data_IF_377871319483
#
_entry.id   IF_377871319483
#
_cell.length_a   1.000
_cell.length_b   1.000
_cell.length_c   1.000
_cell.angle_alpha   90.00
_cell.angle_beta   90.00
_cell.angle_gamma   90.00
#
_symmetry.space_group_name_H-M   'P 1'
#
loop_
_entity.id
_entity.type
_entity.pdbx_description
1 polymer ?
#
# COMPACT_ATOMS: atom_id res chain seq x y z
N UNK A 1 -27.13 -3.65 -18.93
CA UNK A 1 -25.90 -3.43 -18.89
C UNK A 1 -25.74 -2.42 -17.88
N UNK A 2 -24.74 -3.22 -16.26
CA UNK A 2 -24.32 -2.33 -15.33
C UNK A 2 -23.43 -1.92 -16.38
N UNK A 3 -23.56 -0.07 -15.59
CA UNK A 3 -23.00 0.87 -16.66
C UNK A 3 -21.57 0.39 -14.93
N UNK A 4 -20.76 0.17 -15.34
CA UNK A 4 -19.41 0.57 -14.65
C UNK A 4 -18.72 1.58 -14.23
N UNK A 5 -18.99 1.89 -12.75
CA UNK A 5 -18.99 3.10 -12.61
C UNK A 5 -17.29 3.57 -13.00
N UNK A 6 -16.82 2.82 -13.04
CA UNK A 6 -15.07 3.21 -13.18
C UNK A 6 -14.45 2.37 -14.22
N UNK A 7 -13.66 2.74 -15.14
CA UNK A 7 -13.08 2.24 -16.20
C UNK A 7 -12.66 0.81 -16.20
N UNK A 8 -12.35 -0.35 -17.21
CA UNK A 8 -11.59 -1.49 -16.90
C UNK A 8 -10.27 -0.94 -16.83
N UNK A 9 -9.09 -1.77 -16.14
CA UNK A 9 -7.56 -1.47 -16.03
C UNK A 9 -7.20 -1.38 -17.77
N UNK A 10 -7.64 -2.55 -18.52
CA UNK A 10 -6.90 -2.88 -19.74
C UNK A 10 -7.80 -2.11 -20.81
N UNK A 11 -8.53 -0.89 -20.30
CA UNK A 11 -9.12 -0.23 -21.63
C UNK A 11 -8.66 1.00 -22.31
N UNK A 12 -7.95 1.10 -23.30
CA UNK A 12 -7.14 2.01 -24.44
C UNK A 12 -6.92 3.29 -23.53
N UNK A 13 -8.35 3.98 -23.28
CA UNK A 13 -8.33 5.13 -22.73
C UNK A 13 -8.73 4.86 -21.52
N UNK A 14 -8.18 3.93 -20.45
CA UNK A 14 -7.86 4.19 -18.86
C UNK A 14 -7.58 5.42 -18.39
N UNK A 15 -6.62 6.04 -18.90
CA UNK A 15 -5.90 7.34 -18.12
C UNK A 15 -6.95 8.36 -18.65
N UNK A 16 -7.27 8.31 -19.55
CA UNK A 16 -8.47 9.50 -19.93
C UNK A 16 -10.06 9.52 -18.68
N UNK A 17 -10.20 8.22 -19.28
CA UNK A 17 -11.56 7.91 -19.06
C UNK A 17 -11.40 8.27 -16.50
N UNK A 18 -10.66 7.56 -16.62
CA UNK A 18 -10.10 7.47 -14.47
C UNK A 18 -10.16 9.26 -14.60
N UNK A 19 -9.59 10.19 -15.04
CA UNK A 19 -9.33 11.63 -14.77
C UNK A 19 -9.99 12.51 -14.96
N UNK A 20 -11.20 11.55 -15.78
CA UNK A 20 -12.41 12.33 -15.95
C UNK A 20 -13.38 12.45 -14.79
N UNK A 21 -13.45 11.34 -13.38
CA UNK A 21 -13.77 11.09 -12.38
C UNK A 21 -13.82 12.10 -11.51
N UNK A 22 -14.57 12.88 -10.67
CA UNK A 22 -14.54 13.85 -10.04
C UNK A 22 -13.74 13.70 -8.72
N UNK A 23 -13.62 12.59 -8.17
CA UNK A 23 -12.66 12.31 -7.25
C UNK A 23 -10.78 12.29 -7.61
N UNK A 24 -10.98 12.09 -8.62
CA UNK A 24 -9.51 11.92 -9.62
C UNK A 24 -9.06 13.97 -10.23
N UNK A 25 -10.16 14.02 -10.79
CA UNK A 25 -10.26 15.35 -11.48
C UNK A 25 -10.02 16.40 -10.54
N UNK A 26 -10.01 16.29 -9.32
CA UNK A 26 -9.89 17.28 -8.04
C UNK A 26 -8.81 17.44 -7.52
N UNK A 27 -7.70 16.33 -8.07
CA UNK A 27 -6.63 16.03 -7.70
C UNK A 27 -5.70 16.42 -8.56
N UNK A 28 -6.25 16.96 -9.78
CA UNK A 28 -5.40 17.61 -10.73
C UNK A 28 -4.66 18.42 -10.48
N UNK A 29 -2.99 19.15 -10.78
CA UNK A 29 -2.08 20.11 -10.69
C UNK A 29 -2.39 20.82 -11.40
N UNK A 30 -2.80 21.76 -11.20
CA UNK A 30 -2.54 23.25 -12.15
C UNK A 30 -1.12 23.74 -12.83
N UNK A 31 -1.11 23.03 -13.98
CA UNK A 31 -0.33 23.33 -15.23
C UNK A 31 0.61 25.19 -14.87
N UNK A 32 1.91 24.82 -14.66
CA UNK A 32 2.46 26.16 -14.66
C UNK A 32 3.21 26.29 -15.76
N UNK A 33 2.61 27.41 -16.75
CA UNK A 33 3.54 27.98 -17.90
C UNK A 33 4.92 28.31 -17.37
N UNK A 34 5.42 27.96 -17.99
CA UNK A 34 7.01 28.31 -17.94
C UNK A 34 7.76 29.56 -17.59
N UNK A 35 6.77 30.46 -17.48
CA UNK A 35 7.12 31.81 -17.71
C UNK A 35 7.07 33.00 -16.36
N UNK A 36 6.59 32.71 -15.26
CA UNK A 36 6.14 33.12 -14.54
C UNK A 36 6.63 32.86 -12.61
N UNK A 37 8.21 33.67 -12.39
CA UNK A 37 8.77 32.63 -11.37
C UNK A 37 8.04 33.80 -10.19
N UNK A 38 7.80 34.77 -10.43
CA UNK A 38 6.89 35.34 -8.99
C UNK A 38 5.28 34.35 -8.65
N UNK A 39 4.94 33.78 -9.75
CA UNK A 39 3.62 32.98 -9.54
C UNK A 39 3.57 31.56 -8.74
N UNK A 40 5.20 31.39 -9.39
CA UNK A 40 5.98 29.84 -8.58
C UNK A 40 6.01 30.38 -6.63
N UNK A 41 7.09 31.58 -6.59
CA UNK A 41 7.60 31.80 -5.50
C UNK A 41 6.18 32.34 -4.79
N UNK A 42 5.25 32.82 -4.83
CA UNK A 42 3.48 33.04 -4.79
C UNK A 42 2.96 31.57 -3.64
N UNK A 43 3.01 30.43 -5.19
CA UNK A 43 2.69 29.18 -4.51
C UNK A 43 3.33 28.65 -3.36
N UNK A 44 4.65 28.50 -3.94
CA UNK A 44 5.56 28.18 -3.14
C UNK A 44 5.09 28.63 -1.19
N UNK A 45 5.36 29.81 -1.61
CA UNK A 45 5.25 29.95 0.22
C UNK A 45 3.72 30.11 0.62
N UNK A 46 2.32 30.20 -0.21
CA UNK A 46 1.17 29.25 -0.03
C UNK A 46 1.02 28.03 0.56
N UNK A 47 1.89 27.26 -0.22
CA UNK A 47 2.17 25.75 0.03
C UNK A 47 2.88 25.61 1.73
N UNK A 48 4.03 26.51 1.98
CA UNK A 48 4.47 26.06 3.05
C UNK A 48 3.97 26.91 4.10
N UNK A 49 2.66 27.45 3.85
CA UNK A 49 1.81 28.20 5.18
C UNK A 49 0.88 27.46 5.75
N UNK A 50 0.38 26.46 4.94
CA UNK A 50 -0.24 24.94 5.19
C UNK A 50 -0.22 25.19 6.59
N UNK A 51 -0.67 24.84 8.19
CA UNK A 51 -0.57 24.65 9.34
C UNK A 51 -0.42 23.02 9.53
N UNK A 52 -1.33 22.63 8.93
CA UNK A 52 -2.25 20.97 9.45
C UNK A 52 -1.29 20.22 8.05
N UNK A 53 -1.64 19.10 8.56
CA UNK A 53 -0.69 18.29 7.76
C UNK A 53 -2.35 17.61 6.44
N UNK A 54 -1.99 18.23 4.99
CA UNK A 54 -2.60 17.49 4.04
C UNK A 54 -1.97 17.15 2.92
N UNK A 55 -2.42 15.93 2.83
CA UNK A 55 -1.88 15.23 1.05
C UNK A 55 -1.69 15.94 0.24
N UNK A 56 -0.90 15.63 -0.48
CA UNK A 56 -0.36 16.21 -1.89
C UNK A 56 -1.60 15.89 -3.18
N UNK A 57 -1.66 16.59 -4.05
CA UNK A 57 -2.47 15.58 -5.32
C UNK A 57 -2.47 14.29 -5.30
N UNK A 58 -0.88 14.44 -5.72
CA UNK A 58 -0.58 12.55 -5.88
C UNK A 58 -0.89 11.95 -5.32
N UNK A 59 -0.78 11.77 -3.42
CA UNK A 59 -1.38 11.37 -2.61
C UNK A 59 -2.88 11.30 -2.25
N UNK A 60 -3.36 12.27 -2.64
CA UNK A 60 -5.00 12.15 -2.87
C UNK A 60 -5.32 11.27 -3.74
N UNK A 61 -5.04 11.07 -5.32
CA UNK A 61 -4.99 10.60 -6.23
C UNK A 61 -5.10 9.23 -6.13
N UNK A 62 -3.71 8.47 -5.55
CA UNK A 62 -3.76 7.52 -5.04
C UNK A 62 -4.38 6.91 -3.75
N UNK A 63 -4.46 7.40 -2.73
CA UNK A 63 -5.50 6.95 -2.25
C UNK A 63 -7.15 6.52 -2.50
N UNK A 64 -7.80 7.81 -3.83
CA UNK A 64 -8.58 7.32 -4.25
C UNK A 64 -8.60 6.31 -4.75
N UNK A 65 -7.55 6.04 -5.93
CA UNK A 65 -6.94 4.83 -6.66
C UNK A 65 -7.45 3.52 -6.11
N UNK A 66 -7.29 3.62 -4.95
CA UNK A 66 -7.31 2.22 -4.34
C UNK A 66 -7.91 1.76 -3.62
N UNK A 67 -8.81 2.74 -3.28
CA UNK A 67 -10.08 3.03 -2.09
C UNK A 67 -11.06 1.39 -2.33
N UNK A 68 -12.20 1.26 -1.60
CA UNK A 68 -13.16 0.56 -1.76
C UNK A 68 -14.25 0.75 -2.37
N UNK A 69 -14.23 2.23 -2.91
CA UNK A 69 -15.27 2.66 -3.89
C UNK A 69 -15.07 2.38 -5.32
N UNK A 70 -13.70 2.04 -5.85
CA UNK A 70 -12.71 1.84 -6.98
C UNK A 70 -12.42 -0.36 -7.15
N UNK A 71 -12.96 -0.83 -7.90
CA UNK A 71 -12.64 -1.83 -8.24
C UNK A 71 -10.99 -2.35 -8.82
N UNK A 72 -9.86 -1.65 -8.08
CA UNK A 72 -8.64 -1.76 -8.27
C UNK A 72 -7.57 -2.43 -7.20
N UNK A 73 -7.15 -3.45 -7.29
CA UNK A 73 -7.08 -4.09 -5.64
C UNK A 73 -5.12 -3.98 -5.87
N UNK A 74 -4.56 -3.64 -6.58
CA UNK A 74 -2.95 -3.74 -6.56
C UNK A 74 -2.40 -1.99 -7.14
N UNK A 75 -1.60 -1.75 -6.81
CA UNK A 75 -1.17 -0.55 -7.08
C UNK A 75 0.45 -0.34 -6.83
N UNK A 76 1.33 -0.01 -7.44
CA UNK A 76 3.17 0.27 -8.20
C UNK A 76 3.70 1.89 -7.08
N UNK A 77 3.61 2.11 -5.95
CA UNK A 77 4.15 3.35 -6.16
C UNK A 77 5.70 3.45 -6.44
N UNK A 78 5.71 3.78 -7.50
CA UNK A 78 7.39 3.97 -8.10
C UNK A 78 7.48 5.51 -8.00
N UNK A 79 7.94 6.32 -6.97
CA UNK A 79 8.47 7.34 -7.03
C UNK A 79 9.80 7.99 -6.37
N UNK A 80 10.51 8.88 -6.54
CA UNK A 80 12.21 9.21 -5.93
C UNK A 80 11.88 9.38 -4.67
N UNK A 81 13.03 9.15 -3.81
CA UNK A 81 13.69 9.91 -2.38
C UNK A 81 12.89 10.89 -2.15
N UNK A 82 12.21 10.98 -1.13
CA UNK A 82 11.72 12.08 -0.52
C UNK A 82 10.19 12.49 -0.43
N UNK A 83 9.55 11.58 -2.06
CA UNK A 83 8.59 12.04 -2.35
C UNK A 83 6.90 11.68 -1.66
N UNK A 84 7.32 11.30 -0.32
CA UNK A 84 6.42 10.89 0.48
C UNK A 84 5.31 9.67 0.18
N UNK A 85 6.09 8.42 -0.33
CA UNK A 85 5.61 7.10 -1.09
C UNK A 85 4.70 6.62 0.49
N UNK A 86 5.88 6.48 1.54
CA UNK A 86 4.98 6.35 2.97
C UNK A 86 4.03 6.90 3.54
N UNK A 87 4.03 8.10 3.34
CA UNK A 87 2.60 8.90 3.49
C UNK A 87 1.72 8.42 2.65
N UNK A 88 1.80 8.32 1.27
CA UNK A 88 0.77 7.70 0.22
C UNK A 88 0.51 6.11 0.63
N UNK A 89 0.76 5.29 1.34
CA UNK A 89 0.76 4.13 1.38
C UNK A 89 0.01 3.92 2.78
N UNK A 90 0.35 4.74 3.87
CA UNK A 90 -0.26 5.15 5.04
C UNK A 90 -1.58 5.89 4.46
N UNK A 91 -1.43 6.63 3.98
CA UNK A 91 -3.48 7.61 3.60
C UNK A 91 -4.26 6.12 2.95
N UNK A 92 -3.79 5.52 2.08
CA UNK A 92 -4.39 4.40 1.57
C UNK A 92 -4.86 3.06 2.65
N UNK A 93 -3.93 2.57 3.66
CA UNK A 93 -4.05 1.97 4.76
C UNK A 93 -5.12 2.37 5.88
N UNK A 94 -5.35 3.93 6.13
CA UNK A 94 -5.79 4.50 6.98
C UNK A 94 -7.39 4.29 6.45
N UNK A 95 -7.79 5.19 5.34
CA UNK A 95 -8.78 5.02 4.71
C UNK A 95 -9.09 3.26 4.40
N UNK A 96 -8.75 2.40 4.22
CA UNK A 96 -9.19 1.08 3.74
C UNK A 96 -9.61 0.93 5.49
N UNK A 97 -8.43 1.24 6.55
CA UNK A 97 -9.27 0.51 8.05
C UNK A 97 -10.32 1.01 8.44
N UNK A 98 -10.44 2.46 7.92
CA UNK A 98 -12.11 2.96 8.59
C UNK A 98 -13.01 1.55 7.40
N UNK A 99 -13.06 1.66 6.51
CA UNK A 99 -13.97 0.78 5.84
C UNK A 99 -13.88 -0.81 6.19
N UNK A 100 -12.98 -1.04 6.66
CA UNK A 100 -12.85 -2.50 7.34
C UNK A 100 -13.50 -2.13 8.52
N UNK A 101 -13.04 -1.16 9.48
CA UNK A 101 -14.05 -1.38 10.78
C UNK A 101 -15.34 -0.80 10.54
N UNK A 102 -16.04 -0.09 10.07
CA UNK A 102 -17.09 -0.31 9.37
C UNK A 102 -18.13 -1.51 8.86
N UNK A 103 -16.90 -2.33 8.28
CA UNK A 103 -17.77 -4.02 7.89
C UNK A 103 -17.38 -4.84 8.75
N UNK A 104 -16.96 -4.69 9.78
CA UNK A 104 -16.43 -5.54 11.25
C UNK A 104 -15.54 -6.21 10.50
N UNK A 105 -14.28 -6.55 9.38
CA UNK A 105 -13.39 -7.17 9.32
C UNK A 105 -11.97 -6.62 10.80
N UNK A 106 -11.52 -7.73 11.03
CA UNK A 106 -10.68 -7.54 12.49
C UNK A 106 -9.56 -7.97 11.90
N UNK A 107 -9.20 -8.46 10.25
CA UNK A 107 -7.97 -8.92 10.12
C UNK A 107 -6.99 -7.50 10.05
N UNK A 108 -5.61 -7.79 10.38
CA UNK A 108 -4.57 -6.87 10.42
C UNK A 108 -4.02 -6.20 8.77
N UNK A 109 -3.58 -5.28 8.54
CA UNK A 109 -2.97 -4.74 7.99
C UNK A 109 -1.76 -5.09 8.26
N UNK A 110 -1.48 -5.99 6.93
CA UNK A 110 0.15 -6.18 7.42
C UNK A 110 1.25 -5.40 6.31
N UNK A 111 2.62 -4.90 6.57
CA UNK A 111 3.72 -4.12 6.43
C UNK A 111 5.30 -5.08 6.42
N UNK A 112 5.56 -5.04 5.23
CA UNK A 112 6.12 -5.54 4.96
C UNK A 112 7.39 -5.27 4.67
N UNK A 113 8.96 -5.29 5.27
CA UNK A 113 9.77 -4.20 5.16
C UNK A 113 10.85 -4.39 6.13
N UNK A 114 12.00 -4.39 6.08
CA UNK A 114 13.55 -3.92 6.57
C UNK A 114 12.91 -3.56 7.98
N UNK A 115 13.43 -4.18 9.08
CA UNK A 115 13.67 -3.70 10.34
C UNK A 115 13.48 -1.88 10.88
N UNK A 116 15.02 -1.43 10.21
CA UNK A 116 15.07 -0.18 10.06
C UNK A 116 13.42 0.74 9.33
N UNK A 117 13.08 0.23 7.95
CA UNK A 117 11.89 0.95 7.52
C UNK A 117 10.89 0.91 8.10
N UNK A 118 10.47 -0.62 8.91
CA UNK A 118 9.35 -0.85 9.93
C UNK A 118 9.31 0.13 10.75
N UNK A 119 10.34 0.37 11.47
CA UNK A 119 10.56 1.65 12.48
C UNK A 119 9.93 3.07 11.71
N UNK A 120 10.68 3.42 10.71
CA UNK A 120 10.30 4.48 9.80
C UNK A 120 8.99 4.86 9.41
N UNK A 121 7.86 3.55 9.33
CA UNK A 121 7.18 3.77 8.80
C UNK A 121 6.43 3.94 10.14
N UNK A 122 6.37 3.08 11.30
CA UNK A 122 5.89 3.34 12.54
C UNK A 122 5.66 5.00 12.72
N UNK A 123 6.55 5.39 12.78
CA UNK A 123 6.90 7.23 13.08
C UNK A 123 6.08 7.77 12.32
N UNK A 124 5.80 7.59 11.29
CA UNK A 124 5.06 7.85 10.33
C UNK A 124 3.74 8.15 9.93
N UNK A 125 3.14 6.52 11.07
CA UNK A 125 1.91 6.42 11.47
C UNK A 125 1.81 7.22 12.68
N UNK A 126 2.85 7.20 13.29
CA UNK A 126 2.73 7.77 15.12
C UNK A 126 3.92 8.31 15.43
N UNK A 127 4.17 9.37 15.63
CA UNK A 127 5.44 10.08 16.94
C UNK A 127 5.18 10.60 17.98
N UNK A 128 5.14 10.18 19.09
CA UNK A 128 4.57 11.07 20.05
C UNK A 128 5.38 12.29 20.23
N UNK A 129 6.63 12.36 20.02
CA UNK A 129 7.74 14.05 20.07
C UNK A 129 6.68 14.94 19.34
N UNK A 130 6.11 14.32 18.35
CA UNK A 130 5.61 15.61 17.76
C UNK A 130 3.72 15.72 17.89
N UNK A 131 3.30 14.84 19.21
CA UNK A 131 2.09 15.49 19.90
C UNK A 131 2.29 16.94 20.43
N UNK A 132 1.54 17.87 19.92
CA UNK A 132 1.42 19.27 20.62
C UNK A 132 0.08 19.63 21.45
N UNK A 133 0.10 20.01 22.39
CA UNK A 133 -1.08 20.43 22.79
C UNK A 133 -1.58 22.03 22.41
N UNK A 134 -2.54 22.36 21.63
CA UNK A 134 -3.05 23.64 21.16
C UNK A 134 -4.79 23.65 21.69
N UNK A 135 -4.96 24.48 22.75
CA UNK A 135 -6.05 25.32 23.03
C UNK A 135 -6.99 24.57 24.38
N UNK A 136 -5.86 23.85 24.71
CA UNK A 136 -6.72 22.24 25.24
C UNK A 136 -6.87 21.08 24.57
N UNK A 137 -6.30 20.77 23.32
CA UNK A 137 -6.61 19.69 22.60
C UNK A 137 -4.91 19.47 21.93
N UNK A 138 -5.01 17.87 22.04
CA UNK A 138 -4.05 17.38 21.54
C UNK A 138 -4.35 17.76 19.83
N UNK A 139 -2.87 17.87 19.29
CA UNK A 139 -3.01 18.07 17.95
C UNK A 139 -1.48 17.22 17.67
N UNK A 140 -1.52 16.51 16.02
CA UNK A 140 -0.37 16.17 15.19
C UNK A 140 -0.10 16.02 14.43
N UNK A 141 1.38 16.76 13.72
CA UNK A 141 1.59 16.58 12.29
C UNK A 141 2.42 15.69 11.59
N UNK A 142 1.71 14.53 11.47
CA UNK A 142 1.79 13.16 11.16
C UNK A 142 1.41 12.66 9.70
N UNK A 143 1.75 11.57 8.83
CA UNK A 143 1.16 11.19 7.39
C UNK A 143 -0.39 10.73 7.89
N UNK A 144 -0.79 10.56 9.03
CA UNK A 144 -2.23 10.78 9.62
C UNK A 144 -3.26 11.47 9.70
N UNK A 145 -2.34 12.70 9.71
CA UNK A 145 -3.01 13.66 11.00
C UNK A 145 -3.32 13.48 11.94
N UNK A 146 -4.83 14.12 12.16
CA UNK A 146 -5.60 14.13 13.72
C UNK A 146 -6.50 13.04 14.10
N UNK A 147 -6.34 12.02 12.57
CA UNK A 147 -7.44 11.22 12.87
C UNK A 147 -7.58 9.88 13.73
N UNK A 148 -6.19 9.63 14.29
CA UNK A 148 -5.65 8.86 15.60
C UNK A 148 -6.47 9.89 16.70
N UNK A 149 -6.10 10.61 16.92
CA UNK A 149 -6.90 11.61 18.03
C UNK A 149 -8.26 11.71 17.85
N UNK A 150 -8.91 11.83 16.46
CA UNK A 150 -10.11 12.05 16.54
C UNK A 150 -11.22 10.82 17.32
N UNK A 151 -10.23 9.67 16.71
CA UNK A 151 -10.50 8.50 17.29
C UNK A 151 -10.65 7.98 18.49
N UNK A 152 -9.69 8.49 19.79
CA UNK A 152 -9.53 8.35 20.51
C UNK A 152 -9.73 9.49 21.51
N UNK A 153 -10.16 10.12 21.18
CA UNK A 153 -11.06 11.42 21.76
C UNK A 153 -12.47 11.70 21.11
N UNK A 154 -13.02 11.13 20.59
CA UNK A 154 -14.12 11.72 19.42
C UNK A 154 -15.17 12.61 20.45
N UNK A 155 -15.15 12.85 21.56
CA UNK A 155 -16.06 13.57 22.21
C UNK A 155 -15.08 14.91 22.32
N UNK A 156 -13.81 15.36 21.71
CA UNK A 156 -13.65 16.78 21.56
C UNK A 156 -12.97 17.12 23.54
N UNK A 157 -12.82 16.11 24.30
CA UNK A 157 -12.91 16.46 25.54
C UNK A 157 -11.15 16.98 26.09
N UNK A 158 -11.48 18.01 26.54
CA UNK A 158 -10.07 19.04 26.58
C UNK A 158 -9.05 18.52 28.11
N UNK A 159 -7.80 18.44 27.79
CA UNK A 159 -6.62 18.54 28.47
C UNK A 159 -6.81 16.76 28.69
N UNK A 160 -6.60 15.83 27.82
CA UNK A 160 -6.62 14.36 28.30
C UNK A 160 -5.20 14.35 28.56
N UNK A 161 -4.74 13.44 29.28
CA UNK A 161 -3.90 13.02 29.60
C UNK A 161 -2.75 12.37 28.46
N UNK A 162 -1.42 13.07 28.65
CA UNK A 162 -0.65 12.80 27.28
C UNK A 162 -0.34 10.99 26.83
N UNK A 163 -0.62 10.57 28.26
CA UNK A 163 -0.24 9.48 28.31
C UNK A 163 -1.20 8.37 27.83
N UNK A 164 -2.32 8.57 28.30
CA UNK A 164 -3.68 8.37 27.99
C UNK A 164 -3.89 8.25 26.58
N UNK A 165 -3.76 9.84 25.96
CA UNK A 165 -3.61 8.97 24.41
C UNK A 165 -2.49 8.57 23.65
N UNK A 166 -1.17 8.67 24.08
CA UNK A 166 -0.46 7.53 23.44
C UNK A 166 -0.40 6.33 23.66
N UNK A 167 -0.88 5.89 24.63
CA UNK A 167 -1.61 4.94 25.56
C UNK A 167 -2.46 3.74 24.19
N UNK A 168 -3.45 4.82 23.76
CA UNK A 168 -4.77 4.65 23.24
C UNK A 168 -4.45 4.19 22.15
N UNK A 169 -3.83 5.20 20.89
CA UNK A 169 -3.29 5.29 20.04
C UNK A 169 -2.19 3.74 19.75
N UNK A 170 -1.50 3.82 20.24
CA UNK A 170 -0.41 2.60 20.43
C UNK A 170 -0.75 1.35 19.96
N UNK A 171 -2.29 1.56 20.84
CA UNK A 171 -3.27 -0.15 20.94
C UNK A 171 -3.93 -0.23 19.68
N UNK A 172 -4.36 1.02 19.02
CA UNK A 172 -5.28 1.26 17.65
C UNK A 172 -4.16 0.84 16.89
N UNK A 173 -2.99 1.29 16.75
CA UNK A 173 -1.77 0.56 15.61
C UNK A 173 -1.55 -1.06 16.04
N UNK A 174 -1.16 -1.21 17.44
CA UNK A 174 -1.05 -2.62 17.51
C UNK A 174 -2.51 -3.31 17.07
N UNK A 175 -3.55 -3.24 17.30
CA UNK A 175 -4.69 -4.21 16.86
C UNK A 175 -4.69 -3.81 15.55
N UNK A 176 -4.38 -3.00 14.52
CA UNK A 176 -4.64 -3.02 13.00
C UNK A 176 -3.52 -2.98 12.18
N UNK A 177 -2.11 -3.21 12.97
CA UNK A 177 -0.96 -3.24 12.16
C UNK A 177 -0.27 -4.03 12.50
N UNK A 178 0.12 -5.11 11.40
CA UNK A 178 1.18 -5.97 11.65
C UNK A 178 2.62 -5.72 10.97
N UNK A 179 3.71 -6.31 11.78
CA UNK A 179 4.78 -5.18 10.90
C UNK A 179 5.57 -7.16 11.01
N UNK A 180 6.17 -6.85 9.76
CA UNK A 180 7.17 -8.11 9.10
C UNK A 180 8.17 -8.02 8.06
N UNK A 181 9.43 -8.41 8.45
CA UNK A 181 10.75 -8.62 7.97
C UNK A 181 10.16 -9.88 6.41
N UNK A 182 11.03 -9.63 5.49
CA UNK A 182 10.40 -10.79 3.86
C UNK A 182 10.87 -11.63 4.24
N UNK A 183 11.80 -12.30 5.13
CA UNK A 183 11.75 -13.43 5.77
C UNK A 183 11.01 -14.15 7.15
N UNK A 184 10.61 -13.16 7.97
CA UNK A 184 9.71 -13.26 8.94
C UNK A 184 8.66 -13.93 8.27
N UNK A 185 8.09 -12.85 7.09
CA UNK A 185 6.49 -12.85 6.37
C UNK A 185 6.46 -14.16 5.45
N UNK A 186 7.77 -15.01 5.10
CA UNK A 186 8.08 -16.30 4.31
C UNK A 186 8.11 -17.16 5.65
N UNK A 187 8.23 -17.37 6.47
CA UNK A 187 8.28 -18.23 7.49
C UNK A 187 7.18 -18.23 8.01
N UNK A 188 6.70 -16.73 8.44
CA UNK A 188 4.96 -17.02 8.96
C UNK A 188 4.35 -17.84 7.64
N UNK A 189 4.13 -17.72 6.19
CA UNK A 189 3.65 -18.37 5.52
C UNK A 189 3.87 -20.08 5.40
N UNK A 190 4.81 -20.08 5.86
CA UNK A 190 5.32 -21.87 6.04
C UNK A 190 5.07 -22.21 7.30
N UNK A 191 4.93 -21.71 8.22
CA UNK A 191 4.06 -22.08 9.66
C UNK A 191 3.17 -22.62 9.71
N UNK A 192 1.96 -21.61 9.14
CA UNK A 192 0.77 -21.73 8.97
C UNK A 192 0.28 -23.02 8.02
N UNK A 193 1.27 -23.16 6.93
CA UNK A 193 0.78 -24.36 6.06
C UNK A 193 1.06 -25.81 6.66
N UNK A 194 2.64 -25.53 7.44
CA UNK A 194 2.89 -27.00 8.20
C UNK A 194 2.08 -27.27 8.95
N UNK A 195 1.65 -26.21 9.86
CA UNK A 195 0.45 -26.53 11.37
C UNK A 195 -0.49 -27.27 10.77
N UNK A 196 -1.23 -26.79 9.50
CA UNK A 196 -2.52 -27.37 8.46
C UNK A 196 -2.28 -28.59 8.25
N UNK A 197 -1.11 -29.38 7.93
CA UNK A 197 -1.16 -30.26 7.26
C UNK A 197 -0.39 -31.35 8.21
N UNK A 198 -0.24 -31.23 9.58
CA UNK A 198 0.59 -32.37 10.17
C UNK A 198 -0.08 -33.58 10.04
N UNK A 199 -1.67 -34.05 10.00
CA UNK A 199 -1.84 -34.97 9.58
C UNK A 199 -2.40 -35.38 8.25
N UNK A 200 -1.94 -34.94 7.32
CA UNK A 200 -2.15 -35.11 5.89
C UNK A 200 -1.08 -35.94 5.84
N UNK A 201 -1.28 -37.14 4.55
CA UNK A 201 -0.15 -37.70 3.96
C UNK A 201 -0.13 -37.40 1.83
N UNK A 202 -1.51 -36.92 2.07
CA UNK A 202 -1.65 -37.35 0.19
C UNK A 202 -1.31 -35.82 -0.29
N UNK A 203 -0.67 -35.51 -1.29
CA UNK A 203 -0.37 -34.68 -1.99
C UNK A 203 -0.64 -33.67 -2.13
N UNK A 204 -1.97 -34.20 -2.80
CA UNK A 204 -3.48 -33.22 -3.65
C UNK A 204 -3.70 -32.79 -2.78
N UNK A 205 -3.70 -33.53 -1.54
CA UNK A 205 -5.17 -32.96 -0.32
C UNK A 205 -3.85 -31.50 0.64
N UNK A 206 -2.89 -32.03 0.14
CA UNK A 206 -1.75 -30.96 0.76
C UNK A 206 -1.61 -29.68 0.17
N UNK A 207 -2.17 -29.77 -1.27
CA UNK A 207 -2.16 -28.50 -2.11
C UNK A 207 -2.91 -27.89 -2.35
N UNK A 208 -4.27 -28.51 -2.18
CA UNK A 208 -5.53 -27.92 -2.15
C UNK A 208 -5.99 -27.31 -0.23
N UNK A 209 -5.27 -27.65 0.72
CA UNK A 209 -5.19 -27.19 1.89
C UNK A 209 -3.97 -26.16 2.10
N UNK A 210 -3.33 -26.05 1.31
CA UNK A 210 -2.43 -24.57 1.23
C UNK A 210 -3.01 -23.42 1.14
N UNK A 211 -3.77 -24.20 -0.39
CA UNK A 211 -4.75 -22.75 -1.34
C UNK A 211 -5.40 -22.25 -0.37
N UNK A 212 -6.53 -23.33 0.51
CA UNK A 212 -7.50 -22.55 1.29
C UNK A 212 -6.58 -21.90 2.44
N UNK A 213 -5.47 -22.48 3.12
CA UNK A 213 -5.01 -21.69 4.17
C UNK A 213 -4.67 -20.01 3.57
N UNK A 214 -3.90 -20.04 2.46
CA UNK A 214 -3.53 -18.59 1.92
C UNK A 214 -5.24 -17.76 1.88
N UNK A 215 -6.08 -18.49 1.30
CA UNK A 215 -7.11 -17.49 0.75
C UNK A 215 -7.94 -17.19 2.25
N UNK A 216 -7.97 -18.07 3.07
CA UNK A 216 -8.68 -17.68 4.68
C UNK A 216 -8.01 -16.57 5.37
N UNK A 217 -6.21 -16.88 5.25
CA UNK A 217 -5.63 -15.63 5.86
C UNK A 217 -5.65 -14.41 5.29
N UNK A 218 -5.35 -14.42 4.15
CA UNK A 218 -4.93 -13.79 3.06
C UNK A 218 -6.32 -12.41 2.41
N UNK A 219 -7.12 -12.84 2.45
CA UNK A 219 -8.46 -12.46 1.54
C UNK A 219 -9.24 -11.37 2.10
N UNK A 220 -9.76 -10.51 2.00
CA UNK A 220 -10.10 -9.06 2.20
C UNK A 220 -9.02 -8.48 3.39
N UNK A 221 -7.66 -8.33 2.40
CA UNK A 221 -6.99 -7.56 3.70
C UNK A 221 -5.86 -6.79 2.75
N UNK A 222 -5.24 -5.60 3.78
CA UNK A 222 -4.25 -4.60 3.23
C UNK A 222 -2.81 -5.39 3.19
N UNK A 223 -2.20 -5.28 1.97
CA UNK A 223 -0.89 -5.85 2.03
C UNK A 223 0.04 -4.67 1.26
N UNK A 224 1.37 -4.36 2.29
CA UNK A 224 1.76 -3.18 1.79
C UNK A 224 3.67 -3.84 1.93
N UNK A 225 3.94 -3.93 0.89
CA UNK A 225 5.55 -4.21 0.71
C UNK A 225 6.61 -3.23 0.39
N UNK A 226 7.16 -2.83 1.66
CA UNK A 226 8.09 -1.54 0.92
C UNK A 226 9.54 -2.09 0.67
N UNK A 227 10.10 -1.55 -0.41
CA UNK A 227 11.30 -1.72 -1.16
C UNK A 227 11.07 -2.66 -1.53
N UNK A 228 10.47 -3.07 -2.17
CA UNK A 228 9.81 -4.72 -2.97
C UNK A 228 10.68 -5.39 -3.75
N UNK A 229 11.62 -4.96 -4.37
CA UNK A 229 12.70 -4.93 -5.47
C UNK A 229 14.08 -5.82 -4.50
N UNK A 230 14.07 -5.62 -3.26
CA UNK A 230 14.89 -6.56 -2.10
C UNK A 230 14.54 -8.10 -2.02
N UNK A 231 13.27 -8.44 -2.74
CA UNK A 231 12.57 -10.02 -2.08
C UNK A 231 13.52 -10.57 -3.21
N UNK A 232 13.63 -9.91 -4.39
CA UNK A 232 13.96 -11.01 -5.52
C UNK A 232 15.34 -11.19 -5.72
N UNK A 233 16.54 -10.56 -5.27
CA UNK A 233 17.92 -10.28 -4.63
C UNK A 233 18.63 -11.93 -4.11
N UNK A 234 18.67 -13.08 -5.01
CA UNK A 234 19.67 -14.10 -4.40
C UNK A 234 19.06 -15.31 -3.92
N UNK A 235 19.62 -16.33 -3.71
CA UNK A 235 19.17 -17.85 -3.53
C UNK A 235 18.31 -17.70 -2.43
N UNK A 236 18.66 -16.92 -1.31
CA UNK A 236 17.49 -16.73 -0.24
C UNK A 236 16.33 -16.39 -0.08
N UNK A 237 16.44 -15.71 -1.40
CA UNK A 237 14.70 -14.95 -1.36
C UNK A 237 14.04 -15.55 -2.19
N UNK A 238 14.59 -16.63 -3.27
CA UNK A 238 13.69 -17.40 -4.08
C UNK A 238 11.98 -18.16 -3.66
N UNK A 239 12.33 -18.62 -1.79
CA UNK A 239 11.17 -19.27 -1.75
C UNK A 239 10.33 -18.17 -1.34
N UNK A 240 11.14 -17.00 -0.53
CA UNK A 240 10.27 -15.78 -0.13
C UNK A 240 9.31 -14.58 -1.36
N UNK A 241 10.35 -15.01 -2.85
CA UNK A 241 9.11 -14.79 -4.14
C UNK A 241 8.14 -15.64 -4.47
N UNK A 242 8.52 -16.58 -4.53
CA UNK A 242 7.35 -17.92 -4.71
C UNK A 242 6.07 -17.65 -3.26
N UNK A 243 6.51 -17.78 -2.08
CA UNK A 243 5.45 -17.63 -1.25
C UNK A 243 4.45 -15.77 -1.50
N UNK A 244 5.04 -14.58 -1.91
CA UNK A 244 4.21 -13.89 -2.43
C UNK A 244 3.42 -13.94 -3.82
N UNK A 245 4.37 -14.81 -4.69
CA UNK A 245 3.69 -15.32 -5.75
C UNK A 245 2.16 -16.22 -5.54
N UNK A 246 2.28 -16.84 -4.60
CA UNK A 246 1.09 -17.56 -4.23
C UNK A 246 0.05 -17.11 -3.63
N UNK A 247 0.77 -16.18 -2.57
CA UNK A 247 0.13 -15.48 -1.79
C UNK A 247 -1.14 -14.36 -3.16
N UNK A 248 -0.67 -13.81 -3.90
CA UNK A 248 -1.70 -12.87 -4.72
C UNK A 248 -2.47 -13.74 -5.42
N UNK A 249 -1.85 -15.11 -5.76
CA UNK A 249 -2.52 -15.72 -7.18
C UNK A 249 -4.18 -16.60 -6.17
N UNK A 250 -3.94 -16.43 -5.07
CA UNK A 250 -4.94 -17.44 -4.00
C UNK A 250 -5.62 -16.34 -3.03
N UNK A 251 -4.96 -15.33 -2.11
CA UNK A 251 -5.88 -14.61 -1.65
C UNK A 251 -6.94 -13.53 -2.60
N UNK A 252 -8.03 -13.14 -2.46
CA UNK A 252 -9.30 -12.99 -3.22
C UNK A 252 -9.33 -11.45 -2.50
N UNK A 253 -9.43 -10.06 -2.94
CA UNK A 253 -10.06 -8.84 -2.44
C UNK A 253 -9.02 -8.49 -1.45
N UNK A 254 -7.83 -8.95 -1.93
CA UNK A 254 -6.44 -8.07 -1.44
C UNK A 254 -6.27 -6.79 -1.64
N UNK A 255 -5.88 -5.56 -1.08
CA UNK A 255 -5.64 -4.66 -2.10
C UNK A 255 -3.92 -4.63 -1.60
N UNK A 256 -3.18 -4.70 -2.30
CA UNK A 256 -2.24 -4.94 -2.38
C UNK A 256 -1.23 -3.38 -2.88
N UNK A 257 -0.07 -2.84 -1.90
CA UNK A 257 0.53 -2.06 -2.20
C UNK A 257 1.93 -1.91 -2.39
N UNK A 258 2.68 -2.19 -3.75
CA UNK A 258 4.03 -2.32 -3.63
C UNK A 258 4.58 -0.96 -3.56
N UNK A 259 6.08 -0.62 -2.67
CA UNK A 259 6.91 0.74 -3.07
C UNK A 259 7.43 0.12 -3.09
N UNK A 260 8.68 1.29 -4.40
CA UNK A 260 10.12 0.91 -4.55
C UNK A 260 10.35 2.78 -5.21
N UNK A 261 11.95 2.78 -5.20
CA UNK A 261 12.31 3.52 -5.80
C UNK A 261 12.96 3.13 -6.87
N UNK A 262 13.41 1.95 -6.93
CA UNK A 262 14.50 1.48 -7.98
C UNK A 262 13.66 0.22 -8.42
N UNK A 263 12.83 0.10 -9.53
CA UNK A 263 11.95 -1.00 -9.68
C UNK A 263 12.88 -2.23 -10.33
N UNK A 264 13.73 -1.25 -11.11
CA UNK A 264 14.61 -2.15 -11.78
C UNK A 264 16.11 -1.97 -11.21
N UNK A 265 16.65 -3.00 -10.88
CA UNK A 265 18.12 -2.53 -10.21
C UNK A 265 18.75 -2.73 -11.19
N UNK A 266 19.08 -4.44 -10.98
CA UNK A 266 20.45 -4.69 -11.73
C UNK A 266 19.38 -5.58 -12.96
N UNK A 267 18.59 -5.84 -13.47
CA UNK A 267 18.38 -5.61 -14.84
C UNK A 267 16.72 -5.15 -15.09
N UNK A 268 16.55 -4.29 -16.40
CA UNK A 268 15.22 -4.20 -16.58
C UNK A 268 14.04 -5.31 -16.56
N UNK A 269 14.61 -6.44 -17.18
CA UNK A 269 13.48 -7.51 -16.78
C UNK A 269 12.65 -7.75 -15.68
N UNK A 270 13.27 -7.43 -14.29
CA UNK A 270 13.24 -6.93 -12.89
C UNK A 270 11.64 -6.91 -13.10
N UNK A 271 11.36 -5.72 -13.79
CA UNK A 271 9.44 -5.39 -13.46
C UNK A 271 8.57 -6.32 -14.02
N UNK A 272 8.99 -7.40 -14.97
CA UNK A 272 7.83 -8.51 -15.16
C UNK A 272 7.44 -9.20 -14.11
N UNK A 273 8.66 -9.69 -12.64
CA UNK A 273 8.12 -9.99 -11.43
C UNK A 273 7.04 -9.11 -10.60
N UNK A 274 7.57 -7.86 -10.36
CA UNK A 274 6.57 -6.86 -10.16
C UNK A 274 5.10 -6.89 -10.91
N UNK A 275 5.27 -6.79 -12.23
CA UNK A 275 3.85 -6.76 -12.73
C UNK A 275 2.82 -7.71 -12.32
N UNK A 276 3.86 -9.04 -12.47
CA UNK A 276 3.31 -10.04 -12.42
C UNK A 276 2.26 -10.59 -10.57
N UNK A 277 3.53 -9.68 -9.63
CA UNK A 277 2.30 -9.65 -8.42
C UNK A 277 1.15 -8.91 -8.41
N UNK A 278 1.12 -7.88 -9.25
CA UNK A 278 0.23 -7.13 -9.63
C UNK A 278 -1.36 -7.25 -10.36
N UNK A 279 -0.75 -8.46 -11.70
CA UNK A 279 -1.58 -9.07 -12.41
C UNK A 279 -2.14 -10.50 -11.76
N UNK A 280 -1.57 -11.13 -11.10
CA UNK A 280 -2.48 -12.24 -10.26
C UNK A 280 -2.75 -11.69 -9.42
N UNK A 281 -2.84 -10.81 -8.19
CA UNK A 281 -3.56 -10.00 -7.36
C UNK A 281 -5.02 -9.40 -8.07
N UNK A 282 -4.78 -8.67 -9.50
CA UNK A 282 -5.91 -8.55 -10.20
C UNK A 282 -7.00 -9.34 -11.00
N UNK A 283 -6.32 -10.93 -10.35
CA UNK A 283 -7.27 -12.04 -11.61
C UNK A 283 -6.62 -11.54 -12.77
N UNK A 284 -5.57 -11.42 -13.24
CA UNK A 284 -5.11 -11.23 -14.53
C UNK A 284 -3.77 -12.59 -15.24
N UNK A 285 -3.89 -12.53 -15.99
CA UNK A 285 -2.42 -13.25 -17.13
C UNK A 285 -1.05 -12.89 -16.28
N UNK A 286 0.03 -13.81 -15.77
CA UNK A 286 0.91 -13.66 -16.19
C UNK A 286 1.95 -13.58 -17.06
N UNK A 287 2.92 -12.54 -16.86
CA UNK A 287 3.51 -12.37 -18.34
C UNK A 287 4.84 -12.96 -18.02
N UNK A 288 5.09 -13.61 -19.43
CA UNK A 288 6.62 -14.44 -19.60
C UNK A 288 7.35 -13.34 -20.02
N UNK A 289 8.19 -13.84 -19.27
CA UNK A 289 9.76 -12.81 -19.64
C UNK A 289 10.38 -12.95 -21.38
N UNK A 290 10.23 -14.06 -21.96
CA UNK A 290 10.33 -14.85 -23.70
C UNK A 290 9.02 -14.26 -24.46
N UNK A 291 7.69 -13.50 -23.92
CA UNK A 291 7.14 -13.19 -24.96
C UNK A 291 7.18 -11.41 -24.61
N UNK A 292 8.14 -11.04 -23.70
CA UNK A 292 8.30 -9.20 -24.19
C UNK A 292 9.56 -9.35 -24.49
N UNK A 293 10.39 -10.26 -24.11
CA UNK A 293 11.77 -9.80 -24.29
C UNK A 293 12.37 -10.82 -25.16
N UNK A 294 13.39 -10.46 -26.20
CA UNK A 294 14.43 -11.36 -27.20
C UNK A 294 15.23 -12.40 -26.07
N UNK A 295 16.10 -13.32 -26.70
CA UNK A 295 17.08 -13.63 -26.37
C UNK A 295 18.53 -12.51 -25.70
N UNK A 296 18.32 -11.63 -26.46
CA UNK A 296 19.65 -10.50 -26.32
C UNK A 296 18.93 -9.00 -24.82
N UNK A 297 17.45 -9.89 -23.99
CA UNK A 297 16.90 -8.60 -23.50
C UNK A 297 16.38 -7.63 -23.88
N UNK A 298 15.98 -7.49 -25.35
CA UNK A 298 15.64 -6.32 -25.62
C UNK A 298 14.20 -6.37 -26.09
N UNK A 299 13.44 -5.24 -25.99
CA UNK A 299 12.00 -5.63 -26.07
C UNK A 299 11.65 -5.89 -27.77
N UNK A 300 11.02 -6.95 -27.33
CA UNK A 300 10.44 -7.63 -28.61
C UNK A 300 9.08 -6.22 -29.42
N UNK A 301 9.77 -5.40 -30.15
CA UNK A 301 8.59 -4.41 -30.76
C UNK A 301 8.25 -5.28 -31.64
N UNK A 302 6.42 -5.84 -31.36
CA UNK A 302 5.60 -5.76 -32.49
C UNK A 302 5.58 -4.89 -33.61
N UNK A 303 6.37 -5.04 -34.58
CA UNK A 303 5.97 -4.63 -36.27
C UNK A 303 4.41 -4.87 -36.61
#
# INVERSE_FOLDING_TARGET
>A
MEQNLYPHIESPDFNRKITLKKEFANTKIKGYTKKDYKEIEKLSDELCKVKDFELTNHQQFVRNFLSFETPYNSLLLYHGLGTGKTCSSISICEETRKYMKLMGYTKKIIVIASPVVQENYKLQLFDERKLKLVDGYWNIKACTGNKFIEEVNPMFTKNISREKVIKQINKIIKNWYQFMGYLEFSNYITSIIKSANISLTDKELKDKNKIDIIEKEFSNRVIVIDEVHNIRTGDKMKRTSEHFLNLVKYAKDTKLILLTATPMYNDHREIIWLLNLMNLNDGRYMLKEKDIFDKKGELKINS
#
